data_IF_243138883705
#
_entry.id   IF_243138883705
#
_cell.length_a   1.000
_cell.length_b   1.000
_cell.length_c   1.000
_cell.angle_alpha   90.00
_cell.angle_beta   90.00
_cell.angle_gamma   90.00
#
_symmetry.space_group_name_H-M   'P 1'
#
loop_
_entity.id
_entity.type
_entity.pdbx_description
1 polymer ?
#
# COMPACT_ATOMS: atom_id res chain seq x y z
N UNK A 1 12.23 -9.58 -12.76
CA UNK A 1 11.30 -11.02 -13.35
C UNK A 1 12.39 -11.99 -12.83
N UNK A 2 12.17 -13.52 -12.30
CA UNK A 2 12.26 -14.74 -11.68
C UNK A 2 12.69 -15.46 -12.90
N UNK A 3 13.68 -16.04 -12.80
CA UNK A 3 14.84 -16.80 -13.58
C UNK A 3 14.14 -17.98 -13.34
N UNK A 4 14.17 -19.58 -13.57
CA UNK A 4 14.62 -20.72 -13.11
C UNK A 4 16.12 -21.03 -13.84
N UNK A 5 16.47 -21.66 -12.99
CA UNK A 5 17.76 -22.57 -13.45
C UNK A 5 18.20 -23.61 -12.64
N UNK A 6 18.37 -24.45 -12.99
CA UNK A 6 18.51 -26.20 -12.26
C UNK A 6 20.44 -26.03 -12.30
N UNK A 7 20.45 -26.06 -11.01
CA UNK A 7 22.40 -26.36 -10.84
C UNK A 7 21.81 -27.39 -9.38
N UNK A 8 22.01 -28.53 -10.17
CA UNK A 8 22.51 -30.06 -9.44
C UNK A 8 21.30 -30.70 -8.54
N UNK A 9 20.49 -30.33 -8.92
CA UNK A 9 18.85 -30.95 -8.35
C UNK A 9 18.50 -30.41 -7.15
N UNK A 10 18.95 -29.52 -6.85
CA UNK A 10 17.94 -28.31 -6.11
C UNK A 10 17.30 -26.87 -6.92
N UNK A 11 15.74 -26.63 -6.81
CA UNK A 11 14.97 -26.10 -7.66
C UNK A 11 15.52 -24.37 -6.70
N UNK A 12 16.57 -23.77 -6.96
CA UNK A 12 17.54 -22.65 -6.93
C UNK A 12 16.52 -21.36 -7.28
N UNK A 13 15.97 -20.28 -6.76
CA UNK A 13 15.14 -19.33 -7.21
C UNK A 13 16.12 -18.13 -7.29
N UNK A 14 16.66 -18.12 -8.65
CA UNK A 14 17.73 -17.10 -9.09
C UNK A 14 17.75 -15.70 -9.33
N UNK A 15 16.54 -15.20 -9.58
CA UNK A 15 16.51 -13.71 -9.60
C UNK A 15 15.62 -12.80 -9.03
N UNK A 16 15.76 -11.93 -8.16
CA UNK A 16 14.84 -10.84 -7.47
C UNK A 16 15.60 -9.69 -8.29
N UNK A 17 14.81 -8.98 -9.31
CA UNK A 17 15.05 -7.73 -9.42
C UNK A 17 14.03 -6.77 -8.85
N UNK A 18 14.76 -5.96 -7.46
CA UNK A 18 14.30 -4.54 -7.23
C UNK A 18 14.11 -3.50 -8.17
N UNK A 19 12.71 -2.92 -8.76
CA UNK A 19 12.84 -1.97 -9.24
C UNK A 19 12.78 -0.85 -8.77
N UNK A 20 14.03 -0.55 -8.04
CA UNK A 20 14.63 1.22 -7.83
C UNK A 20 15.37 1.58 -8.73
N UNK A 21 14.52 2.41 -9.61
CA UNK A 21 15.45 3.55 -10.64
C UNK A 21 16.46 2.55 -11.39
N UNK A 22 15.32 1.87 -12.38
CA UNK A 22 16.29 2.25 -13.97
C UNK A 22 17.58 1.62 -13.99
N UNK A 23 19.01 1.54 -13.35
CA UNK A 23 19.76 0.92 -13.96
C UNK A 23 20.72 -0.26 -13.55
N UNK A 24 20.55 -0.55 -12.03
CA UNK A 24 20.98 -1.45 -11.60
C UNK A 24 20.27 -2.52 -11.39
N UNK A 25 20.85 -3.59 -12.32
CA UNK A 25 19.85 -5.36 -11.82
C UNK A 25 21.27 -5.64 -10.69
N UNK A 26 20.39 -5.89 -9.62
CA UNK A 26 21.28 -7.06 -8.86
C UNK A 26 20.80 -8.24 -8.46
N UNK A 27 21.81 -9.30 -8.80
CA UNK A 27 21.36 -10.86 -8.37
C UNK A 27 21.36 -11.02 -6.76
N UNK A 28 20.45 -11.22 -6.07
CA UNK A 28 20.13 -11.10 -4.57
C UNK A 28 19.97 -13.34 -4.64
N UNK A 29 21.15 -13.87 -3.51
CA UNK A 29 20.27 -15.25 -3.30
C UNK A 29 20.48 -14.74 -1.61
N UNK A 30 19.24 -16.08 -1.81
CA UNK A 30 18.77 -16.41 -0.31
C UNK A 30 18.85 -17.91 -0.11
N UNK A 31 18.22 -18.01 1.24
CA UNK A 31 17.47 -19.39 1.42
C UNK A 31 16.25 -19.52 1.35
N UNK A 32 15.42 -18.20 1.62
CA UNK A 32 14.21 -18.45 0.87
C UNK A 32 13.64 -16.97 0.28
N UNK A 33 12.76 -16.70 -0.50
CA UNK A 33 12.06 -15.71 -1.35
C UNK A 33 10.62 -15.36 -0.60
N UNK A 34 10.15 -14.43 -0.08
CA UNK A 34 9.13 -14.06 -0.20
C UNK A 34 8.53 -12.84 -1.23
N UNK A 35 7.72 -12.61 -1.99
CA UNK A 35 6.78 -11.48 -2.83
C UNK A 35 5.66 -11.22 -2.30
N UNK A 36 6.21 -9.66 -1.80
CA UNK A 36 4.85 -9.33 -0.94
C UNK A 36 4.74 -7.99 -2.14
N UNK A 37 4.37 -8.07 -3.27
CA UNK A 37 3.40 -7.35 -4.51
C UNK A 37 2.05 -7.53 -4.79
N UNK A 38 2.10 -6.29 -5.55
CA UNK A 38 0.51 -6.35 -5.79
C UNK A 38 0.14 -7.68 -7.09
N UNK A 39 -1.10 -7.64 -7.46
CA UNK A 39 -1.68 -8.30 -8.26
C UNK A 39 -0.91 -7.96 -9.74
N UNK A 40 -0.77 -6.82 -10.68
CA UNK A 40 0.00 -6.99 -11.46
C UNK A 40 1.66 -6.85 -11.61
N UNK A 41 2.04 -6.66 -10.09
CA UNK A 41 3.36 -6.85 -9.64
C UNK A 41 3.78 -8.32 -9.95
N UNK A 42 3.38 -9.22 -9.24
CA UNK A 42 3.59 -10.52 -9.54
C UNK A 42 3.21 -11.13 -10.64
N UNK A 43 1.96 -11.05 -11.48
CA UNK A 43 1.94 -10.87 -12.66
C UNK A 43 3.08 -11.28 -14.17
N UNK A 44 3.52 -9.88 -13.21
CA UNK A 44 4.62 -9.44 -14.25
C UNK A 44 6.14 -10.32 -13.83
N UNK A 45 6.53 -10.51 -12.64
CA UNK A 45 7.76 -11.50 -11.86
C UNK A 45 7.62 -12.52 -12.29
N UNK A 46 6.22 -13.70 -12.27
CA UNK A 46 6.34 -14.70 -12.37
C UNK A 46 6.83 -15.72 -13.68
N UNK A 47 7.69 -16.23 -13.77
CA UNK A 47 8.11 -17.19 -15.00
C UNK A 47 6.81 -17.70 -15.50
N UNK A 48 6.73 -17.85 -17.16
CA UNK A 48 5.68 -18.45 -17.64
C UNK A 48 5.76 -19.86 -17.55
N UNK A 49 6.92 -20.25 -17.07
CA UNK A 49 6.91 -21.68 -16.91
C UNK A 49 5.87 -22.69 -16.02
N UNK A 50 5.67 -21.27 -14.86
CA UNK A 50 5.30 -21.65 -13.31
C UNK A 50 3.59 -22.25 -14.00
N UNK A 51 3.19 -21.68 -15.05
CA UNK A 51 1.30 -21.30 -15.31
C UNK A 51 1.20 -22.61 -15.50
N UNK A 52 2.12 -23.47 -15.68
CA UNK A 52 1.90 -25.35 -16.27
C UNK A 52 1.22 -26.17 -14.58
N UNK A 53 1.40 -24.92 -13.30
CA UNK A 53 0.50 -25.19 -12.11
C UNK A 53 -0.39 -24.24 -12.07
N UNK A 54 -1.97 -25.57 -11.88
CA UNK A 54 -2.96 -24.81 -11.55
C UNK A 54 -2.91 -23.45 -9.67
N UNK A 55 -1.73 -23.88 -9.42
CA UNK A 55 -1.48 -22.79 -8.21
C UNK A 55 -0.91 -21.71 -8.33
N UNK A 56 -0.05 -21.52 -9.65
CA UNK A 56 0.81 -20.36 -9.85
C UNK A 56 -0.30 -20.02 -11.15
N UNK A 57 -1.36 -20.39 -12.03
CA UNK A 57 -1.77 -19.99 -12.75
C UNK A 57 -3.30 -19.22 -12.31
N UNK A 58 -3.88 -19.54 -11.68
CA UNK A 58 -4.71 -19.24 -10.57
C UNK A 58 -4.79 -17.72 -10.48
N UNK A 59 -3.15 -17.05 -10.41
CA UNK A 59 -3.11 -15.64 -9.82
C UNK A 59 -3.50 -14.88 -10.86
N UNK A 60 -3.36 -15.52 -12.72
CA UNK A 60 -3.78 -14.71 -13.74
C UNK A 60 -5.46 -14.58 -13.51
N UNK A 61 -6.01 -15.31 -13.06
CA UNK A 61 -7.55 -14.69 -12.69
C UNK A 61 -7.86 -13.21 -12.20
N UNK A 62 -7.22 -13.28 -11.27
CA UNK A 62 -6.97 -11.97 -10.51
C UNK A 62 -6.76 -10.87 -10.58
N UNK A 63 -8.20 -10.02 -11.17
CA UNK A 63 -8.76 -8.28 -11.45
C UNK A 63 -8.41 -7.72 -10.52
N UNK A 64 -8.21 -6.67 -10.21
CA UNK A 64 -8.03 -5.36 -9.42
C UNK A 64 -8.86 -4.93 -9.83
N UNK A 65 -10.13 -4.40 -8.57
CA UNK A 65 -10.95 -3.46 -8.85
C UNK A 65 -10.71 -2.34 -8.46
N UNK A 66 -10.55 -1.13 -9.47
CA UNK A 66 -10.75 0.35 -9.43
C UNK A 66 -11.04 0.64 -8.18
N UNK A 67 -10.76 1.65 -7.49
CA UNK A 67 -11.09 2.36 -6.49
C UNK A 67 -10.78 3.81 -6.34
N UNK A 68 -11.26 4.25 -5.74
CA UNK A 68 -11.55 5.69 -5.40
C UNK A 68 -11.15 6.10 -4.11
N UNK A 69 -10.18 7.01 -3.47
CA UNK A 69 -10.31 7.33 -2.35
C UNK A 69 -10.23 9.49 -2.60
N UNK A 70 -11.05 10.10 -1.60
CA UNK A 70 -11.18 11.17 -1.56
C UNK A 70 -10.83 11.02 -0.17
N UNK A 71 -10.04 12.04 0.05
CA UNK A 71 -9.77 13.24 1.43
C UNK A 71 -10.22 14.58 0.97
N UNK A 72 -10.84 14.86 2.31
CA UNK A 72 -11.09 16.15 2.36
C UNK A 72 -10.92 16.66 4.05
N UNK A 73 -9.94 17.64 3.51
CA UNK A 73 -9.57 18.72 4.54
C UNK A 73 -10.03 20.02 4.81
N UNK A 74 -10.68 20.22 6.23
CA UNK A 74 -11.65 21.36 6.49
C UNK A 74 -10.45 22.19 7.83
N UNK A 75 -10.88 23.30 7.03
CA UNK A 75 -10.29 24.42 8.18
C UNK A 75 -10.64 24.89 9.77
N UNK A 76 -11.21 23.52 9.85
CA UNK A 76 -12.42 23.70 11.60
C UNK A 76 -12.20 21.99 12.07
N UNK A 77 -12.89 21.94 13.40
CA UNK A 77 -13.57 20.48 13.52
C UNK A 77 -15.10 20.14 13.02
N UNK A 78 -14.93 19.23 11.58
CA UNK A 78 -16.22 18.93 11.26
C UNK A 78 -17.36 18.42 12.27
N UNK A 79 -16.94 17.67 13.29
CA UNK A 79 -17.31 16.59 14.48
C UNK A 79 -18.27 17.71 15.52
N UNK A 80 -17.44 19.62 15.39
CA UNK A 80 -18.02 19.81 16.61
C UNK A 80 -18.88 20.91 15.65
N UNK A 81 -19.56 20.59 14.95
CA UNK A 81 -20.22 21.98 14.21
C UNK A 81 -21.50 22.58 14.79
N UNK A 82 -21.64 21.66 15.83
CA UNK A 82 -22.78 22.17 17.10
C UNK A 82 -22.44 23.56 17.26
N UNK A 83 -21.17 23.65 18.06
CA UNK A 83 -20.72 25.03 18.78
C UNK A 83 -19.46 25.53 17.95
N UNK A 84 -20.16 26.72 16.61
CA UNK A 84 -19.42 26.88 16.19
C UNK A 84 -17.92 27.97 16.56
N UNK A 85 -17.70 27.95 17.67
CA UNK A 85 -16.51 28.63 18.13
C UNK A 85 -15.27 27.75 18.60
N UNK A 86 -16.31 26.46 18.97
CA UNK A 86 -15.81 25.41 19.47
C UNK A 86 -14.90 24.31 18.32
N UNK A 87 -15.93 24.68 16.81
CA UNK A 87 -15.27 23.91 15.60
C UNK A 87 -14.33 25.26 14.58
N UNK A 88 -14.19 26.36 15.19
CA UNK A 88 -13.50 26.49 14.22
C UNK A 88 -11.74 27.28 15.59
N UNK A 89 -11.75 27.02 16.42
CA UNK A 89 -10.41 27.12 17.45
C UNK A 89 -9.95 25.85 16.97
N UNK A 90 -8.37 26.60 16.68
CA UNK A 90 -7.19 25.83 15.98
C UNK A 90 -6.31 25.51 17.68
N UNK A 91 -6.26 25.84 18.30
CA UNK A 91 -5.12 25.64 19.74
C UNK A 91 -5.27 24.13 20.15
N UNK A 92 -6.37 23.86 20.09
CA UNK A 92 -6.23 22.56 20.63
C UNK A 92 -6.99 21.64 19.79
N UNK A 93 -6.92 20.58 19.67
CA UNK A 93 -7.11 19.15 19.18
C UNK A 93 -8.71 18.98 19.73
N UNK A 94 -10.09 19.05 19.44
CA UNK A 94 -11.39 18.80 19.49
C UNK A 94 -12.07 17.87 18.78
N UNK A 95 -11.40 17.78 17.90
CA UNK A 95 -12.60 16.96 16.86
C UNK A 95 -12.00 16.63 15.91
N UNK A 96 -12.52 16.00 15.00
CA UNK A 96 -11.91 15.73 13.50
C UNK A 96 -12.15 16.75 12.62
N UNK A 97 -11.08 16.96 11.66
CA UNK A 97 -10.93 18.30 10.43
C UNK A 97 -10.82 17.60 9.21
N UNK A 98 -10.22 16.09 9.05
CA UNK A 98 -9.65 15.49 7.77
C UNK A 98 -11.08 14.03 7.87
N UNK A 99 -11.51 14.02 6.74
CA UNK A 99 -12.25 13.01 6.80
C UNK A 99 -11.98 12.16 5.12
N UNK A 100 -11.92 10.82 5.43
CA UNK A 100 -11.50 9.98 4.45
C UNK A 100 -12.74 9.13 4.12
N UNK A 101 -13.22 9.04 2.53
CA UNK A 101 -14.08 8.70 2.11
C UNK A 101 -13.66 7.65 0.78
N UNK A 102 -14.44 6.29 0.94
CA UNK A 102 -14.22 5.92 -0.56
C UNK A 102 -15.79 5.08 -0.97
N UNK A 103 -16.29 5.38 -1.97
CA UNK A 103 -17.60 5.22 -2.36
C UNK A 103 -17.85 3.55 -2.76
N UNK A 104 -16.53 3.00 -2.83
CA UNK A 104 -16.65 1.41 -3.28
C UNK A 104 -16.41 0.51 -2.07
N UNK A 105 -16.23 1.12 -0.90
CA UNK A 105 -16.07 0.13 0.31
C UNK A 105 -17.80 0.40 0.81
N UNK A 106 -18.12 -0.93 1.41
CA UNK A 106 -19.06 -2.39 2.43
C UNK A 106 -19.83 -0.76 3.27
N UNK A 107 -18.63 -0.47 3.68
CA UNK A 107 -18.95 0.79 5.12
C UNK A 107 -18.03 2.21 4.54
N UNK A 108 -18.76 3.10 4.87
CA UNK A 108 -18.33 4.63 5.15
C UNK A 108 -17.18 4.43 6.08
N UNK A 109 -15.58 4.54 6.07
CA UNK A 109 -14.88 4.63 7.13
C UNK A 109 -14.67 5.96 6.98
N UNK A 110 -14.93 6.62 8.28
CA UNK A 110 -14.29 7.57 8.60
C UNK A 110 -12.80 7.49 10.40
N UNK A 111 -12.28 8.24 9.44
CA UNK A 111 -10.79 7.85 10.04
C UNK A 111 -9.48 9.35 10.08
N UNK A 112 -9.43 10.16 11.07
CA UNK A 112 -8.43 10.45 10.82
C UNK A 112 -7.50 10.52 10.38
N UNK A 113 -6.58 10.70 8.94
CA UNK A 113 -5.57 9.94 8.83
C UNK A 113 -4.60 10.54 9.45
N UNK A 114 -4.45 11.44 9.98
CA UNK A 114 -3.10 12.24 10.69
C UNK A 114 -2.70 10.89 11.91
N UNK A 115 -4.05 10.17 12.34
CA UNK A 115 -4.02 9.42 13.53
C UNK A 115 -3.74 7.85 13.22
N UNK A 116 -4.01 7.46 11.89
CA UNK A 116 -4.54 6.03 11.09
C UNK A 116 -3.45 5.94 10.26
N UNK A 117 -2.86 6.87 9.69
CA UNK A 117 -1.19 6.48 9.05
C UNK A 117 -0.63 5.87 9.57
N UNK A 118 0.36 4.89 8.51
CA UNK A 118 1.76 4.26 8.98
C UNK A 118 2.73 5.14 9.42
N UNK A 119 3.58 5.17 10.49
CA UNK A 119 4.59 5.95 10.79
C UNK A 119 5.55 6.20 10.24
N UNK A 120 5.63 6.08 8.50
CA UNK A 120 6.36 6.60 7.88
C UNK A 120 5.52 8.10 7.05
N UNK A 121 4.43 8.59 7.33
CA UNK A 121 4.06 9.53 7.72
C UNK A 121 4.00 10.81 9.11
N UNK A 122 5.05 9.90 9.99
CA UNK A 122 4.99 11.04 11.30
C UNK A 122 6.88 11.01 10.65
N UNK A 123 6.76 12.63 11.18
CA UNK A 123 8.39 13.23 11.35
C UNK A 123 8.56 13.71 13.17
N UNK A 124 9.10 13.52 13.93
CA UNK A 124 9.69 13.61 14.78
C UNK A 124 10.13 15.00 15.02
N UNK A 125 9.17 15.66 16.09
CA UNK A 125 9.17 16.79 16.22
C UNK A 125 8.58 17.91 15.19
N UNK A 126 7.98 17.16 14.15
CA UNK A 126 6.93 17.50 13.17
C UNK A 126 5.60 17.12 13.01
N UNK A 127 5.31 16.04 13.41
CA UNK A 127 3.79 15.47 13.79
C UNK A 127 3.77 14.55 12.68
N UNK A 128 2.64 14.54 12.67
CA UNK A 128 2.08 13.80 11.10
C UNK A 128 1.85 14.83 10.15
N UNK A 129 3.00 14.35 8.84
CA UNK A 129 2.91 15.07 7.56
C UNK A 129 1.45 15.24 6.74
N UNK A 130 0.67 14.42 6.82
CA UNK A 130 -0.65 14.80 6.56
C UNK A 130 -1.53 15.41 7.92
N UNK A 131 -1.27 16.50 8.40
CA UNK A 131 -1.58 17.35 9.46
C UNK A 131 -1.81 18.61 9.29
#
# INVERSE_FOLDING_TARGET
>A
MIQKSEVGGSLNLVHLSRLQQATDKKVVKADAYVVACDVPGIKRLLPSQWRESKFFDNIYELVGVPVVTVQLRYNGWVTELQDLERSRQLRQASGLDNLLYTPDADFSCFADLALTSPEDYYIEGQGSLLR
#
